data_IF_157453999539
#
_entry.id   IF_157453999539
#
_cell.length_a   1.000
_cell.length_b   1.000
_cell.length_c   1.000
_cell.angle_alpha   90.00
_cell.angle_beta   90.00
_cell.angle_gamma   90.00
#
_symmetry.space_group_name_H-M   'P 1'
#
loop_
_entity.id
_entity.type
_entity.pdbx_description
1 polymer ?
#
# COMPACT_ATOMS: atom_id res chain seq x y z
N UNK A 1 -26.35 23.44 -9.28
CA UNK A 1 -25.77 22.46 -8.27
C UNK A 1 -24.46 22.39 -8.49
N UNK A 2 -23.66 22.57 -7.71
CA UNK A 2 -22.22 22.59 -8.14
C UNK A 2 -21.56 21.47 -7.89
N UNK A 3 -20.50 21.15 -9.03
CA UNK A 3 -19.62 19.79 -8.79
C UNK A 3 -18.45 20.01 -7.58
N UNK A 4 -18.40 19.46 -6.35
CA UNK A 4 -17.85 19.44 -5.58
C UNK A 4 -16.92 17.60 -5.58
N UNK A 5 -15.60 17.88 -6.24
CA UNK A 5 -14.44 16.79 -5.89
C UNK A 5 -13.97 17.32 -4.41
N UNK A 6 -13.53 15.53 -4.43
CA UNK A 6 -12.76 15.80 -3.13
C UNK A 6 -11.75 14.94 -3.62
N UNK A 7 -10.42 15.22 -4.18
CA UNK A 7 -9.38 14.20 -3.94
C UNK A 7 -8.37 13.82 -3.28
N UNK A 8 -7.75 12.70 -4.26
CA UNK A 8 -6.67 11.92 -3.23
C UNK A 8 -6.94 11.55 -2.01
N UNK A 9 -7.59 10.09 -2.07
CA UNK A 9 -7.33 9.31 -0.62
C UNK A 9 -7.20 8.04 -1.24
N UNK A 10 -6.04 7.20 -0.34
CA UNK A 10 -5.88 6.22 -0.22
C UNK A 10 -6.79 5.45 0.50
N UNK A 11 -7.72 6.09 0.99
CA UNK A 11 -8.92 5.08 1.74
C UNK A 11 -8.97 3.95 2.28
N UNK A 12 -7.45 3.72 2.53
CA UNK A 12 -7.05 2.47 3.20
C UNK A 12 -7.81 2.11 4.70
N UNK A 13 -7.63 3.17 5.34
CA UNK A 13 -8.30 3.03 6.72
C UNK A 13 -8.98 4.20 6.84
N UNK A 14 -10.27 3.83 7.15
CA UNK A 14 -11.53 4.85 7.25
C UNK A 14 -11.31 5.80 8.57
N UNK A 15 -11.18 6.54 8.81
CA UNK A 15 -10.90 7.95 9.58
C UNK A 15 -11.56 8.97 9.65
N UNK A 16 -12.11 9.26 10.77
CA UNK A 16 -12.76 11.03 10.81
C UNK A 16 -12.25 12.27 10.02
N UNK A 17 -11.17 12.25 9.81
CA UNK A 17 -10.42 13.07 8.85
C UNK A 17 -11.53 13.12 7.32
N UNK A 18 -11.48 11.83 6.82
CA UNK A 18 -11.84 11.83 5.40
C UNK A 18 -13.35 11.67 5.49
N UNK A 19 -14.04 11.79 6.80
CA UNK A 19 -15.45 11.85 6.63
C UNK A 19 -15.80 13.14 7.05
N UNK A 20 -14.68 14.20 7.35
CA UNK A 20 -15.38 15.44 8.18
C UNK A 20 -14.94 16.53 6.58
N UNK A 21 -13.96 15.80 5.97
CA UNK A 21 -13.91 16.47 4.58
C UNK A 21 -15.13 15.93 3.58
N UNK A 22 -15.43 14.89 3.16
CA UNK A 22 -16.71 14.65 2.61
C UNK A 22 -18.08 15.33 3.03
N UNK A 23 -18.24 15.61 4.19
CA UNK A 23 -19.16 16.46 4.77
C UNK A 23 -18.97 17.87 4.54
N UNK A 24 -18.16 18.31 4.89
CA UNK A 24 -17.58 19.75 4.38
C UNK A 24 -18.10 19.67 2.83
N UNK A 25 -17.72 18.90 1.77
CA UNK A 25 -17.93 19.16 0.37
C UNK A 25 -18.94 18.77 0.19
N UNK A 26 -20.39 18.18 1.24
CA UNK A 26 -21.52 17.87 0.47
C UNK A 26 -22.33 19.83 0.66
N UNK A 27 -21.35 20.36 1.44
CA UNK A 27 -21.70 21.97 1.44
C UNK A 27 -22.13 22.90 0.33
N UNK A 28 -21.07 22.29 -0.87
CA UNK A 28 -20.73 22.80 -2.22
C UNK A 28 -21.16 22.22 -3.40
N UNK A 29 -21.73 21.28 -2.93
CA UNK A 29 -22.43 20.54 -4.56
C UNK A 29 -22.42 19.08 -4.64
N UNK A 30 -22.69 18.23 -5.33
CA UNK A 30 -22.33 16.99 -5.62
C UNK A 30 -21.36 16.46 -5.47
N UNK A 31 -20.77 15.60 -4.62
CA UNK A 31 -19.54 15.16 -4.45
C UNK A 31 -19.32 13.55 -5.19
N UNK A 32 -17.84 14.33 -5.46
CA UNK A 32 -17.14 12.93 -6.45
C UNK A 32 -16.20 13.06 -5.78
N UNK A 33 -15.45 11.33 -5.57
CA UNK A 33 -14.44 11.03 -4.73
C UNK A 33 -13.64 10.44 -5.64
N UNK A 34 -12.22 11.16 -6.05
CA UNK A 34 -11.16 10.79 -6.99
C UNK A 34 -10.64 9.31 -5.81
N UNK A 35 -10.15 8.29 -6.38
CA UNK A 35 -9.86 7.29 -5.92
C UNK A 35 -8.80 6.29 -6.12
N UNK A 36 -7.53 6.79 -5.39
CA UNK A 36 -6.50 6.47 -5.80
C UNK A 36 -6.68 4.63 -6.58
N UNK A 37 -6.14 4.30 -7.67
CA UNK A 37 -5.84 2.82 -7.85
C UNK A 37 -4.68 2.42 -7.27
N UNK A 38 -4.49 0.93 -6.91
CA UNK A 38 -3.21 -0.10 -6.98
C UNK A 38 -1.99 0.87 -7.56
N UNK A 39 -2.00 0.68 -8.72
CA UNK A 39 -1.22 1.17 -9.42
C UNK A 39 -0.76 2.57 -9.14
N UNK A 40 -0.94 3.73 -9.15
CA UNK A 40 -1.10 5.28 -8.80
C UNK A 40 -0.21 5.17 -7.53
N UNK A 41 -0.65 4.30 -6.51
CA UNK A 41 -0.40 4.68 -4.92
C UNK A 41 1.14 3.74 -5.12
N UNK A 42 1.41 2.42 -5.94
CA UNK A 42 2.72 1.51 -5.56
C UNK A 42 3.64 2.60 -6.02
N UNK A 43 3.58 3.38 -6.81
CA UNK A 43 4.59 4.04 -7.80
C UNK A 43 5.36 5.15 -6.33
N UNK A 44 4.22 5.62 -5.57
CA UNK A 44 5.03 6.80 -4.64
C UNK A 44 4.87 6.07 -3.04
N UNK A 45 4.46 5.20 -2.52
CA UNK A 45 3.75 4.60 -1.06
C UNK A 45 3.73 3.11 -1.10
N UNK A 46 3.92 3.04 -0.07
CA UNK A 46 3.34 0.97 0.33
C UNK A 46 1.75 1.02 -0.27
N UNK A 47 1.59 -0.26 -0.75
CA UNK A 47 0.09 -0.75 -1.31
C UNK A 47 -0.71 -0.62 -0.04
N UNK A 48 -2.11 -0.30 -0.09
CA UNK A 48 -2.68 -0.46 0.53
C UNK A 48 -3.32 -1.86 1.37
N UNK A 49 -3.65 -2.30 2.06
CA UNK A 49 -4.39 -3.25 2.80
C UNK A 49 -5.55 -3.53 2.03
N UNK A 50 -6.84 -2.83 1.68
CA UNK A 50 -7.39 -2.77 1.13
C UNK A 50 -7.13 -2.61 -1.01
N UNK A 51 -7.74 -3.60 -1.18
CA UNK A 51 -7.74 -3.44 -2.66
C UNK A 51 -8.39 -2.49 -3.51
N UNK A 52 -7.95 -2.06 -4.64
CA UNK A 52 -8.70 -0.88 -5.03
C UNK A 52 -10.46 -0.97 -5.22
N UNK A 53 -11.02 -1.85 -5.41
CA UNK A 53 -12.42 -2.40 -5.57
C UNK A 53 -12.88 -2.30 -4.09
N UNK A 54 -12.50 -2.56 -3.14
CA UNK A 54 -13.16 -2.94 -1.37
C UNK A 54 -12.50 -1.45 -1.08
N UNK A 55 -12.11 -0.19 -1.20
CA UNK A 55 -11.80 0.62 -1.19
C UNK A 55 -13.06 1.40 -1.55
N UNK A 56 -13.09 1.46 -3.00
CA UNK A 56 -13.97 1.93 -3.79
C UNK A 56 -15.46 2.06 -3.01
N UNK A 57 -16.08 0.16 -3.01
CA UNK A 57 -17.03 -0.17 -2.41
C UNK A 57 -17.15 0.68 -0.94
N UNK A 58 -16.40 0.94 -0.45
CA UNK A 58 -16.52 1.58 1.14
C UNK A 58 -16.48 3.04 1.11
N UNK A 59 -16.64 3.72 0.20
CA UNK A 59 -16.52 5.18 -0.17
C UNK A 59 -17.29 5.22 -1.09
N UNK A 60 -17.88 4.30 -2.01
CA UNK A 60 -18.86 4.86 -2.50
C UNK A 60 -20.70 4.47 -1.59
N UNK A 61 -20.41 4.19 -0.39
CA UNK A 61 -21.36 4.28 0.71
C UNK A 61 -21.28 4.71 2.10
N UNK A 62 -20.35 5.97 1.50
CA UNK A 62 -20.35 6.99 2.73
C UNK A 62 -21.64 8.09 1.64
N UNK A 63 -22.15 8.17 3.17
CA UNK A 63 -23.00 9.15 3.09
C UNK A 63 -22.65 10.37 2.74
N UNK A 64 -23.25 11.05 1.41
CA UNK A 64 -22.66 13.08 0.88
C UNK A 64 -21.88 12.10 -0.56
N UNK A 65 -21.60 11.12 -0.95
CA UNK A 65 -20.60 10.60 -2.12
C UNK A 65 -21.64 10.64 -2.95
N UNK A 66 -21.32 10.96 -4.14
CA UNK A 66 -22.40 11.08 -5.42
C UNK A 66 -21.60 9.50 -6.76
N UNK A 67 -20.92 10.27 -6.31
CA UNK A 67 -20.16 9.21 -7.46
C UNK A 67 -17.95 9.13 -6.75
N UNK A 68 -17.81 7.62 -6.97
CA UNK A 68 -15.95 7.89 -7.14
C UNK A 68 -16.09 7.16 -8.32
N UNK A 69 -14.29 7.96 -8.59
CA UNK A 69 -13.72 7.88 -10.42
C UNK A 69 -12.57 7.11 -9.77
N UNK A 70 -11.88 6.47 -10.86
CA UNK A 70 -10.46 6.00 -10.51
C UNK A 70 -9.85 7.37 -10.76
N UNK A 71 -8.30 7.87 -10.08
CA UNK A 71 -7.74 8.40 -9.87
C UNK A 71 -6.35 7.69 -10.23
N UNK A 72 -5.94 7.53 -11.46
CA UNK A 72 -4.70 6.70 -12.52
C UNK A 72 -3.18 7.03 -11.83
N UNK A 73 -3.60 8.35 -12.05
CA UNK A 73 -1.99 8.47 -11.33
C UNK A 73 -1.92 9.81 -10.27
N UNK A 74 -0.53 10.05 -9.72
CA UNK A 74 -0.48 10.74 -8.38
C UNK A 74 -0.94 12.17 -8.80
N UNK A 75 -0.93 13.03 -9.76
CA UNK A 75 -1.38 14.42 -10.27
C UNK A 75 -3.17 14.20 -10.00
N UNK A 76 -3.62 15.30 -10.15
CA UNK A 76 -5.11 15.38 -10.13
C UNK A 76 -5.28 15.94 -11.39
N UNK A 77 -4.17 16.47 -11.90
CA UNK A 77 -4.77 17.02 -13.49
C UNK A 77 -5.19 16.28 -14.30
N UNK A 78 -5.32 15.07 -14.82
CA UNK A 78 -6.17 14.80 -16.03
C UNK A 78 -7.72 14.68 -15.62
N UNK A 79 -7.86 14.11 -14.41
CA UNK A 79 -9.39 14.12 -13.71
C UNK A 79 -9.99 15.29 -13.86
N UNK A 80 -8.92 16.73 -13.24
CA UNK A 80 -9.62 18.09 -13.11
C UNK A 80 -9.84 18.45 -15.00
N UNK A 81 -9.01 18.03 -15.58
CA UNK A 81 -9.44 18.23 -17.10
C UNK A 81 -10.92 17.91 -17.27
N UNK A 82 -10.67 16.47 -17.18
CA UNK A 82 -11.99 15.62 -17.54
C UNK A 82 -13.30 15.99 -16.87
N UNK A 83 -13.13 16.36 -15.70
CA UNK A 83 -14.47 16.67 -15.23
C UNK A 83 -14.76 17.95 -14.81
N UNK A 84 -14.10 18.24 -14.99
CA UNK A 84 -14.37 20.41 -14.83
C UNK A 84 -15.12 20.58 -13.40
N UNK A 85 -14.37 20.54 -12.16
CA UNK A 85 -15.52 20.74 -11.03
C UNK A 85 -15.45 21.91 -10.73
N UNK A 86 -16.80 22.61 -10.12
CA UNK A 86 -16.84 24.08 -9.77
C UNK A 86 -15.65 24.13 -8.62
N UNK A 87 -15.53 23.26 -7.89
CA UNK A 87 -14.96 23.05 -6.29
C UNK A 87 -14.06 22.19 -6.50
N UNK A 88 -12.79 22.41 -5.54
CA UNK A 88 -11.75 21.40 -5.09
C UNK A 88 -11.86 21.18 -3.78
N UNK A 89 -11.90 20.09 -3.07
CA UNK A 89 -11.87 20.34 -1.62
C UNK A 89 -10.99 19.54 -1.04
N UNK A 90 -10.34 20.09 -0.15
CA UNK A 90 -9.13 19.08 -0.14
C UNK A 90 -8.58 19.26 1.72
N UNK A 91 -7.72 18.45 2.08
CA UNK A 91 -7.06 18.86 3.39
C UNK A 91 -5.65 19.61 2.89
N UNK A 92 -5.64 20.78 4.03
CA UNK A 92 -4.36 21.58 4.23
C UNK A 92 -3.26 20.77 4.55
N UNK A 93 -3.08 19.63 4.35
CA UNK A 93 -1.70 19.11 4.35
C UNK A 93 -1.04 19.15 3.74
N UNK A 94 -1.54 19.58 2.57
CA UNK A 94 -0.78 19.59 1.12
C UNK A 94 0.15 21.21 0.50
N UNK A 95 -0.33 22.34 2.37
CA UNK A 95 0.85 23.21 1.62
C UNK A 95 2.13 23.27 1.76
N UNK A 96 2.57 21.63 2.39
CA UNK A 96 4.00 21.82 2.66
C UNK A 96 4.52 20.48 2.64
N UNK A 97 5.56 20.44 2.25
CA UNK A 97 5.95 19.30 1.69
C UNK A 97 6.47 18.51 0.38
N UNK A 98 6.04 17.63 0.00
CA UNK A 98 5.98 17.28 -1.74
C UNK A 98 4.87 16.98 -2.15
N UNK A 99 3.82 17.94 -1.78
CA UNK A 99 2.64 17.89 -2.01
C UNK A 99 2.40 18.72 -3.02
N UNK A 100 3.49 20.41 -2.54
CA UNK A 100 3.00 21.76 -2.51
C UNK A 100 3.49 21.93 -4.17
N UNK A 101 4.30 21.26 -5.12
CA UNK A 101 4.29 21.18 -6.47
C UNK A 101 2.63 21.08 -7.18
N UNK A 102 2.07 19.78 -6.61
CA UNK A 102 0.77 19.59 -7.29
C UNK A 102 -0.57 20.60 -6.47
N UNK A 103 -0.17 21.26 -5.38
CA UNK A 103 -1.22 22.03 -5.06
C UNK A 103 -1.03 23.36 -5.59
N UNK A 104 0.17 23.88 -6.45
CA UNK A 104 0.26 24.91 -7.45
C UNK A 104 -0.51 24.42 -8.91
N UNK A 105 0.10 23.20 -9.50
CA UNK A 105 -0.80 22.92 -10.44
C UNK A 105 -2.33 22.83 -10.39
N UNK A 106 -2.60 22.43 -9.44
CA UNK A 106 -4.49 22.32 -9.03
C UNK A 106 -5.09 23.44 -8.77
N UNK A 107 -4.32 24.80 -8.62
CA UNK A 107 -4.85 26.06 -8.29
C UNK A 107 -4.45 26.50 -9.84
N UNK A 108 -3.67 26.30 -10.64
CA UNK A 108 -3.20 26.90 -12.33
C UNK A 108 -4.39 26.10 -12.91
N UNK A 109 -4.83 24.65 -12.52
CA UNK A 109 -5.53 24.40 -13.82
C UNK A 109 -6.98 25.04 -13.04
N UNK A 110 -7.34 24.94 -11.89
CA UNK A 110 -8.72 25.28 -11.59
C UNK A 110 -9.02 26.79 -11.96
N UNK A 111 -8.01 27.78 -11.67
CA UNK A 111 -8.58 28.99 -12.08
C UNK A 111 -8.45 29.25 -13.60
N UNK A 112 -7.84 28.66 -14.57
CA UNK A 112 -8.17 28.57 -15.96
C UNK A 112 -9.24 28.04 -16.38
N UNK A 113 -10.17 27.19 -15.56
CA UNK A 113 -11.12 26.55 -15.34
C UNK A 113 -12.44 27.21 -14.54
N UNK A 114 -11.86 28.63 -14.06
CA UNK A 114 -13.11 29.16 -13.10
C UNK A 114 -13.47 28.46 -11.85
N UNK A 115 -12.76 27.47 -11.98
CA UNK A 115 -13.51 26.98 -10.22
C UNK A 115 -12.29 27.02 -9.39
N UNK A 116 -13.06 27.02 -8.00
CA UNK A 116 -12.51 27.21 -6.55
C UNK A 116 -11.84 26.22 -6.17
N UNK A 117 -11.06 26.26 -5.35
CA UNK A 117 -9.80 25.47 -4.43
C UNK A 117 -10.50 25.97 -3.03
N UNK A 118 -10.72 25.07 -2.24
CA UNK A 118 -11.53 25.10 -1.14
C UNK A 118 -10.48 24.03 -0.31
N UNK A 119 -9.66 24.76 0.55
CA UNK A 119 -9.12 24.15 1.75
C UNK A 119 -9.44 24.02 3.19
N UNK A 120 -9.70 22.51 3.90
CA UNK A 120 -10.04 22.72 5.03
C UNK A 120 -9.01 22.27 5.90
N UNK A 121 -9.15 22.81 7.62
CA UNK A 121 -7.87 22.16 8.42
C UNK A 121 -7.96 20.96 8.84
N UNK A 122 -6.88 20.10 9.15
CA UNK A 122 -6.40 18.72 8.99
C UNK A 122 -7.26 18.86 10.41
N UNK A 123 -8.07 17.66 10.36
CA UNK A 123 -8.30 16.58 11.75
C UNK A 123 -7.44 16.17 12.99
N UNK A 124 -6.97 17.36 14.22
CA UNK A 124 -5.79 16.50 14.56
C UNK A 124 -6.10 15.38 15.79
N UNK A 125 -5.22 14.35 15.65
CA UNK A 125 -5.28 13.45 16.38
C UNK A 125 -5.37 12.35 15.42
N UNK A 126 -5.49 11.77 14.70
CA UNK A 126 -6.16 10.83 13.83
C UNK A 126 -5.25 11.03 12.43
N UNK A 127 -4.21 10.11 11.55
CA UNK A 127 -3.77 10.55 10.68
C UNK A 127 -3.70 8.78 10.42
N UNK A 128 -4.09 8.74 8.49
CA UNK A 128 -3.52 7.28 8.48
C UNK A 128 -2.40 6.96 8.35
N UNK A 129 -1.07 7.52 8.54
CA UNK A 129 -0.03 7.13 8.96
C UNK A 129 0.32 6.91 9.97
N UNK A 130 -0.24 7.20 11.50
CA UNK A 130 -0.13 6.47 12.74
C UNK A 130 -1.11 5.18 12.69
N UNK A 131 -2.29 5.59 11.85
CA UNK A 131 -3.00 4.19 12.23
C UNK A 131 -2.08 2.17 11.10
N UNK A 132 -1.76 3.25 9.98
CA UNK A 132 -1.06 1.78 9.51
C UNK A 132 0.56 1.72 10.57
N UNK A 133 1.01 2.64 11.18
CA UNK A 133 1.84 2.20 11.59
C UNK A 133 1.53 1.07 12.97
N UNK A 134 0.19 1.53 13.71
CA UNK A 134 -0.54 0.17 14.60
C UNK A 134 -0.89 -0.92 14.05
N UNK A 135 -1.22 -1.24 12.72
CA UNK A 135 -1.74 -1.82 12.20
C UNK A 135 -0.35 -2.73 11.63
N UNK A 136 0.50 -2.19 11.43
CA UNK A 136 1.85 -2.98 11.06
C UNK A 136 2.63 -3.79 12.64
N UNK A 137 2.23 -3.20 13.95
CA UNK A 137 2.58 -3.86 14.77
C UNK A 137 1.84 -4.91 15.16
N UNK A 138 0.84 -4.64 14.49
CA UNK A 138 -0.12 -6.30 14.98
C UNK A 138 0.18 -7.26 14.13
N UNK A 139 0.72 -7.11 13.02
CA UNK A 139 0.94 -8.10 12.24
C UNK A 139 0.03 -8.19 11.04
N UNK A 140 0.42 -9.06 9.71
CA UNK A 140 -1.10 -9.84 8.93
C UNK A 140 -1.13 -11.08 9.06
N UNK A 141 -2.87 -11.33 8.45
CA UNK A 141 -2.81 -12.65 7.97
C UNK A 141 -2.48 -13.40 7.26
N UNK A 142 -2.08 -14.90 7.00
CA UNK A 142 -1.68 -15.36 5.65
C UNK A 142 -2.48 -15.29 4.58
N UNK A 143 -3.56 -15.10 4.31
CA UNK A 143 -4.29 -14.49 3.40
C UNK A 143 -4.47 -13.66 3.03
N UNK A 144 -3.77 -12.30 3.44
CA UNK A 144 -3.78 -11.02 2.78
C UNK A 144 -1.92 -11.04 2.55
N UNK A 145 -0.92 -11.64 2.99
CA UNK A 145 0.76 -11.78 2.76
C UNK A 145 0.35 -13.09 1.36
N UNK A 146 -0.32 -13.91 1.26
CA UNK A 146 -0.51 -14.57 0.19
C UNK A 146 -1.16 -13.66 -1.26
N UNK A 147 -1.92 -12.76 -1.21
CA UNK A 147 -2.58 -11.98 -1.97
C UNK A 147 -1.44 -10.65 -2.65
N UNK A 148 -0.80 -10.43 -1.17
CA UNK A 148 0.17 -8.75 -1.77
C UNK A 148 0.87 -8.58 -2.69
N UNK A 149 1.97 -10.13 -2.97
CA UNK A 149 2.81 -10.57 -3.78
C UNK A 149 2.19 -10.27 -5.17
N UNK A 150 1.13 -10.66 -5.50
CA UNK A 150 0.36 -10.95 -7.26
C UNK A 150 -0.34 -9.34 -6.85
N UNK A 151 -0.52 -8.77 -6.34
CA UNK A 151 -0.72 -7.28 -6.08
C UNK A 151 0.33 -6.50 -6.73
N UNK A 152 1.19 -6.62 -6.01
CA UNK A 152 2.66 -5.96 -6.02
C UNK A 152 2.70 -6.10 -7.43
N UNK A 153 3.36 -7.45 -8.15
CA UNK A 153 3.55 -7.70 -9.89
C UNK A 153 2.33 -6.65 -10.42
N UNK A 154 1.15 -6.65 -10.46
CA UNK A 154 0.03 -6.20 -11.15
C UNK A 154 0.68 -4.48 -11.54
N UNK A 155 1.08 -4.08 -9.86
CA UNK A 155 0.98 -2.64 -9.48
C UNK A 155 1.97 -1.83 -10.38
N UNK A 156 3.22 -2.59 -9.92
CA UNK A 156 4.39 -1.97 -10.26
C UNK A 156 4.67 -2.83 -11.76
N UNK A 157 6.07 -2.01 -12.14
CA UNK A 157 6.88 -2.15 -13.40
C UNK A 157 8.23 -3.21 -12.85
N UNK A 158 8.33 -3.02 -11.77
CA UNK A 158 9.83 -3.76 -10.52
C UNK A 158 9.43 -3.85 -9.35
N UNK A 159 9.42 -4.83 -8.87
CA UNK A 159 9.47 -5.31 -7.57
C UNK A 159 10.29 -5.74 -6.48
N UNK A 160 11.01 -5.32 -6.00
CA UNK A 160 12.26 -5.10 -5.06
C UNK A 160 12.02 -6.09 -3.84
N UNK A 161 12.63 -6.62 -4.22
CA UNK A 161 13.05 -7.76 -3.23
C UNK A 161 14.01 -8.16 -2.45
N UNK A 162 14.45 -8.50 -1.43
CA UNK A 162 15.73 -8.44 -0.34
C UNK A 162 15.56 -9.77 0.42
N UNK A 163 17.15 -10.80 0.31
CA UNK A 163 16.67 -11.54 0.93
C UNK A 163 16.86 -11.00 2.87
N UNK A 164 16.48 -12.41 3.21
CA UNK A 164 16.10 -12.41 4.69
C UNK A 164 16.32 -13.83 5.49
N UNK A 165 17.33 -14.10 6.04
CA UNK A 165 17.49 -15.17 6.64
C UNK A 165 16.83 -15.51 8.02
N UNK A 166 17.23 -13.99 8.59
CA UNK A 166 16.53 -14.41 10.33
C UNK A 166 15.51 -13.32 10.81
N UNK A 167 14.96 -12.99 11.99
CA UNK A 167 13.90 -11.94 12.18
C UNK A 167 14.66 -10.51 12.45
N UNK A 168 15.87 -10.02 12.04
CA UNK A 168 16.88 -8.68 12.44
C UNK A 168 16.80 -8.54 11.25
N UNK A 169 17.02 -8.86 10.06
CA UNK A 169 17.04 -8.69 8.83
C UNK A 169 15.58 -8.75 8.18
N UNK A 170 14.56 -9.45 8.78
CA UNK A 170 13.23 -8.90 9.09
C UNK A 170 13.00 -7.61 9.13
N UNK A 171 12.86 -6.99 10.40
CA UNK A 171 13.01 -5.93 10.69
C UNK A 171 13.07 -5.10 9.89
N UNK A 172 14.81 -4.78 9.51
CA UNK A 172 15.46 -3.90 8.95
C UNK A 172 14.91 -3.70 7.98
N UNK A 173 14.20 -4.87 6.60
CA UNK A 173 13.37 -4.80 5.18
C UNK A 173 12.02 -4.18 5.51
N UNK A 174 11.76 -4.73 6.77
CA UNK A 174 10.12 -4.12 7.19
C UNK A 174 10.39 -2.44 7.28
N UNK A 175 11.39 -1.97 7.85
CA UNK A 175 11.14 -0.80 8.75
C UNK A 175 12.10 0.75 7.43
N UNK A 176 12.85 -0.38 6.68
CA UNK A 176 14.04 0.43 5.63
C UNK A 176 13.06 1.51 4.48
N UNK A 177 12.96 2.57 4.71
CA UNK A 177 12.77 3.55 4.08
C UNK A 177 12.94 4.94 3.81
N UNK A 178 13.15 4.98 2.03
CA UNK A 178 13.88 6.26 1.95
C UNK A 178 13.16 7.03 1.34
N UNK A 179 13.25 8.34 1.54
CA UNK A 179 12.10 9.79 0.86
C UNK A 179 12.79 10.02 -0.22
N UNK A 180 12.07 9.80 -1.39
CA UNK A 180 12.86 10.60 -2.12
C UNK A 180 11.85 10.76 -3.35
N UNK A 181 11.97 12.81 -2.94
CA UNK A 181 10.86 13.26 -3.93
C UNK A 181 9.16 12.98 -3.39
N UNK A 182 8.44 12.82 -3.86
CA UNK A 182 7.23 12.33 -3.48
C UNK A 182 7.27 11.13 -3.62
N UNK A 183 8.04 10.30 -3.76
CA UNK A 183 8.28 8.49 -3.88
C UNK A 183 8.71 8.28 -2.84
N UNK A 184 8.47 7.50 -1.72
CA UNK A 184 9.01 6.33 -1.28
C UNK A 184 9.64 4.92 -1.74
N UNK A 185 10.73 4.84 -1.27
CA UNK A 185 11.79 3.78 -1.72
C UNK A 185 11.48 2.97 -0.76
N UNK A 186 11.23 1.74 -0.92
CA UNK A 186 11.30 0.31 -0.23
C UNK A 186 11.45 -0.82 -0.73
N UNK A 187 11.97 -1.88 0.18
CA UNK A 187 11.48 -3.26 -0.33
C UNK A 187 10.05 -3.60 -0.25
N UNK A 188 9.76 -4.56 -1.17
CA UNK A 188 8.38 -4.84 -1.20
C UNK A 188 7.87 -6.02 -0.88
N UNK A 189 9.20 -6.73 -0.66
CA UNK A 189 8.75 -8.09 0.06
C UNK A 189 10.14 -8.88 0.34
N UNK A 190 10.63 -10.35 0.57
CA UNK A 190 11.76 -10.77 1.21
C UNK A 190 11.70 -12.33 0.40
N UNK A 191 12.80 -12.61 0.60
CA UNK A 191 13.49 -14.15 -0.34
C UNK A 191 14.01 -14.63 0.91
N UNK A 192 13.55 -15.70 1.23
CA UNK A 192 14.71 -16.59 1.93
C UNK A 192 14.99 -18.04 1.44
N UNK A 193 16.26 -17.35 1.74
CA UNK A 193 17.37 -18.28 0.51
C UNK A 193 17.59 -19.22 1.12
N UNK A 194 17.52 -20.71 0.83
CA UNK A 194 18.06 -21.75 1.08
C UNK A 194 20.31 -21.75 1.28
N UNK A 195 20.48 -20.95 0.39
CA UNK A 195 22.08 -20.71 0.38
C UNK A 195 21.74 -20.03 2.17
N UNK A 196 21.60 -18.95 2.24
CA UNK A 196 21.89 -18.09 3.28
C UNK A 196 21.30 -18.54 5.13
N UNK A 197 20.08 -19.44 4.64
CA UNK A 197 19.80 -20.11 5.59
C UNK A 197 20.60 -21.06 6.15
N UNK A 198 21.81 -21.74 4.92
CA UNK A 198 22.73 -23.00 4.94
C UNK A 198 23.86 -22.17 5.54
N UNK A 199 24.40 -20.83 4.56
CA UNK A 199 25.59 -20.55 5.17
C UNK A 199 25.55 -20.05 6.82
N UNK A 200 24.57 -19.31 7.19
CA UNK A 200 24.41 -18.85 8.43
C UNK A 200 24.44 -20.11 9.66
N UNK A 201 24.18 -21.38 9.46
CA UNK A 201 24.70 -21.85 9.79
C UNK A 201 25.78 -23.22 10.05
N UNK A 202 26.49 -22.71 8.83
CA UNK A 202 27.98 -22.63 8.70
C UNK A 202 27.89 -24.33 7.68
N UNK A 203 26.22 -24.41 7.16
CA UNK A 203 26.44 -25.93 6.19
C UNK A 203 26.01 -25.45 5.06
N UNK A 204 26.65 -26.64 4.08
CA UNK A 204 26.63 -26.37 2.31
C UNK A 204 25.13 -26.21 2.15
N UNK A 205 25.08 -25.87 0.79
CA UNK A 205 23.50 -25.10 0.29
C UNK A 205 23.30 -26.38 -0.99
N UNK A 206 23.28 -27.68 -0.03
CA UNK A 206 22.98 -29.21 -0.68
C UNK A 206 21.74 -29.56 -0.11
N UNK A 207 20.83 -28.73 0.56
CA UNK A 207 19.53 -29.28 1.57
C UNK A 207 19.80 -30.08 2.79
N UNK A 208 20.95 -29.73 3.33
CA UNK A 208 21.77 -30.42 4.58
C UNK A 208 20.93 -29.42 6.03
N UNK A 209 20.46 -28.22 5.63
CA UNK A 209 19.30 -27.92 6.46
C UNK A 209 18.04 -28.02 6.01
N UNK A 210 16.82 -28.91 7.04
CA UNK A 210 16.54 -29.19 6.63
C UNK A 210 14.75 -28.57 6.80
N UNK A 211 13.60 -28.93 6.25
CA UNK A 211 13.07 -27.82 5.97
C UNK A 211 12.22 -27.30 7.67
N UNK A 212 11.91 -28.24 8.05
CA UNK A 212 11.78 -27.76 9.68
C UNK A 212 12.26 -26.40 10.43
N UNK A 213 14.01 -26.73 10.41
CA UNK A 213 14.93 -26.17 10.90
C UNK A 213 14.37 -24.46 9.84
N UNK A 214 14.40 -24.66 8.70
CA UNK A 214 13.85 -23.19 7.51
C UNK A 214 12.79 -22.48 8.23
N UNK A 215 11.52 -23.72 8.62
CA UNK A 215 10.14 -22.95 9.03
C UNK A 215 10.78 -22.74 10.31
N UNK A 216 11.58 -22.43 11.17
CA UNK A 216 11.24 -22.03 12.50
C UNK A 216 12.25 -20.48 12.06
N UNK A 217 12.67 -20.65 11.37
CA UNK A 217 13.59 -18.93 11.06
C UNK A 217 12.41 -18.23 10.24
N UNK A 218 12.17 -18.88 9.45
CA UNK A 218 11.23 -18.52 8.84
C UNK A 218 9.88 -17.49 9.42
N UNK A 219 9.39 -18.61 10.56
CA UNK A 219 8.57 -17.87 11.51
C UNK A 219 8.90 -16.19 12.28
N UNK A 220 10.26 -16.66 13.16
CA UNK A 220 10.60 -15.48 13.37
C UNK A 220 11.02 -14.27 12.15
N UNK A 221 11.00 -14.74 10.89
CA UNK A 221 10.70 -13.18 10.35
C UNK A 221 9.61 -12.84 10.15
N UNK A 222 8.46 -14.17 9.90
CA UNK A 222 7.07 -13.67 9.76
C UNK A 222 6.27 -13.11 10.91
N UNK A 223 6.93 -13.05 12.02
CA UNK A 223 6.51 -12.66 13.49
C UNK A 223 6.96 -10.56 13.32
N UNK A 224 7.97 -10.18 11.88
CA UNK A 224 8.44 -9.33 12.34
C UNK A 224 7.96 -8.48 11.09
N UNK A 225 7.48 -9.27 9.87
CA UNK A 225 7.05 -8.68 8.65
C UNK A 225 5.15 -8.90 8.50
N UNK A 226 5.01 -7.40 7.41
CA UNK A 226 3.81 -7.75 6.97
C UNK A 226 3.95 -7.82 4.96
N UNK A 227 4.87 -7.95 5.45
CA UNK A 227 5.48 -7.81 3.27
C UNK A 227 5.10 -9.22 2.94
N UNK A 228 5.50 -9.40 1.80
CA UNK A 228 5.19 -10.76 1.14
C UNK A 228 6.25 -11.61 0.82
N UNK A 229 6.64 -12.59 1.30
CA UNK A 229 7.89 -13.17 1.63
C UNK A 229 7.71 -14.65 0.25
N UNK A 230 8.82 -15.10 -0.60
CA UNK A 230 9.17 -15.59 -1.52
C UNK A 230 9.94 -16.60 -0.78
N UNK A 231 9.90 -17.93 -0.76
CA UNK A 231 10.19 -19.02 -0.03
C UNK A 231 11.73 -20.11 -1.11
N UNK A 232 12.29 -19.86 -1.28
CA UNK A 232 13.25 -20.71 -2.20
C UNK A 232 13.46 -21.98 -1.90
N UNK A 233 12.18 -23.23 -2.29
CA UNK A 233 12.16 -24.66 -2.07
C UNK A 233 13.56 -25.11 -2.58
N UNK A 234 14.67 -25.24 -2.85
CA UNK A 234 15.81 -25.71 -3.17
C UNK A 234 15.35 -26.41 -4.60
N UNK A 235 15.87 -27.96 -4.00
CA UNK A 235 14.88 -28.87 -5.74
C UNK A 235 13.79 -29.28 -5.10
N UNK A 236 13.15 -28.83 -3.95
CA UNK A 236 11.98 -29.54 -4.09
C UNK A 236 11.72 -30.96 -3.09
N UNK A 237 12.82 -31.17 -2.98
CA UNK A 237 12.69 -32.49 -2.37
C UNK A 237 12.35 -34.00 -2.63
N UNK A 238 11.48 -34.72 -2.23
CA UNK A 238 10.89 -35.58 -2.44
C UNK A 238 9.88 -35.23 -3.78
N UNK A 239 9.75 -35.86 -4.69
CA UNK A 239 8.41 -35.27 -5.31
C UNK A 239 7.25 -35.51 -4.75
N UNK A 240 7.01 -36.89 -4.36
CA UNK A 240 5.86 -36.95 -3.31
C UNK A 240 5.53 -36.51 -1.85
N UNK A 241 6.76 -36.03 -1.26
CA UNK A 241 6.48 -34.79 0.01
C UNK A 241 5.87 -33.56 -0.54
N UNK A 242 6.48 -33.11 -2.18
CA UNK A 242 6.04 -31.06 -2.81
C UNK A 242 4.91 -30.97 -1.95
N UNK A 243 3.68 -31.64 -2.81
CA UNK A 243 2.89 -31.44 -1.72
C UNK A 243 2.30 -30.88 0.05
N UNK A 244 3.26 -31.63 0.64
CA UNK A 244 2.76 -31.26 1.81
C UNK A 244 3.64 -29.78 2.10
N UNK A 245 4.92 -29.97 1.15
CA UNK A 245 5.97 -28.98 1.81
C UNK A 245 4.72 -27.48 1.25
N UNK A 246 4.62 -27.39 -0.08
CA UNK A 246 3.95 -26.01 -0.15
C UNK A 246 2.39 -26.01 0.50
N UNK A 247 2.07 -27.11 1.22
CA UNK A 247 0.51 -26.72 2.24
C UNK A 247 0.89 -26.33 2.90
N UNK A 248 2.14 -26.41 3.87
CA UNK A 248 2.97 -25.92 4.89
C UNK A 248 3.32 -24.77 4.74
N UNK A 249 3.87 -24.11 3.59
CA UNK A 249 4.35 -22.72 3.03
C UNK A 249 3.16 -22.11 3.05
N UNK A 250 1.78 -22.66 2.27
CA UNK A 250 1.01 -21.65 2.05
C UNK A 250 -0.09 -21.31 3.53
N UNK A 251 0.09 -22.20 4.67
CA UNK A 251 -0.48 -22.04 5.64
C UNK A 251 -0.02 -21.16 6.91
N UNK A 252 1.49 -20.76 6.20
CA UNK A 252 2.31 -19.52 6.82
C UNK A 252 2.29 -18.66 5.79
N UNK A 253 1.51 -18.47 4.73
CA UNK A 253 1.70 -17.41 4.38
C UNK A 253 1.91 -16.75 3.40
N UNK A 254 3.30 -17.54 2.94
CA UNK A 254 4.39 -17.78 2.01
C UNK A 254 3.56 -17.26 0.49
N UNK A 255 3.89 -16.51 -0.49
CA UNK A 255 3.22 -15.97 -1.25
C UNK A 255 3.99 -16.07 -2.29
N UNK A 256 4.93 -16.93 -2.62
CA UNK A 256 5.52 -17.94 -3.72
C UNK A 256 6.32 -18.70 -3.38
N UNK A 257 6.75 -20.25 -4.16
CA UNK A 257 8.14 -20.98 -3.97
C UNK A 257 8.30 -21.14 -5.09
#
# INVERSE_FOLDING_TARGET
>A
RGLGDVYKRQADIMHPGLINIINEATKFGDVIVGLLTDKAIAEHKRLPYLTYEQRKKIVENIKGVSKVVPQEEWSYINNLKRLKPDYIIHGDDWKTGVLCEIREQVYDVMNKQGGTVIEIPYTQGINSSSLNRDIKSIGTTPDVRMKTLRRLINAKSIVRILEAHDGLCGLIIENLEIQKGDRLEVFDGMWSSSLTDSTSKGKPDIEAVDLTTRLQDLNNILECTTKPIIFDGDTGGKIEHFVFTVRTLERHGISAV
#
